data_IF_122836159996
#
_entry.id   IF_122836159996
#
_cell.length_a   1.000
_cell.length_b   1.000
_cell.length_c   1.000
_cell.angle_alpha   90.00
_cell.angle_beta   90.00
_cell.angle_gamma   90.00
#
_symmetry.space_group_name_H-M   'P 1'
#
loop_
_entity.id
_entity.type
_entity.pdbx_description
1 polymer ?
#
# COMPACT_ATOMS: atom_id res chain seq x y z
N UNK A 1 3.29 -2.11 -30.42
CA UNK A 1 2.81 -0.82 -29.56
C UNK A 1 3.69 0.23 -30.92
N UNK A 2 2.59 1.62 -31.20
CA UNK A 2 2.77 2.56 -32.09
C UNK A 2 4.03 2.98 -31.67
N UNK A 3 4.85 3.29 -32.72
CA UNK A 3 6.47 3.88 -32.60
C UNK A 3 6.41 5.33 -32.02
N UNK A 4 5.46 5.84 -32.07
CA UNK A 4 5.27 7.14 -31.66
C UNK A 4 6.12 7.61 -30.45
N UNK A 5 6.71 9.00 -31.26
CA UNK A 5 7.83 9.60 -30.30
C UNK A 5 6.62 10.51 -29.02
N UNK A 6 7.69 9.95 -27.83
CA UNK A 6 7.28 10.42 -26.77
C UNK A 6 8.30 10.37 -25.83
N UNK A 7 7.81 11.77 -24.66
CA UNK A 7 8.78 12.11 -23.62
C UNK A 7 7.68 11.81 -22.23
N UNK A 8 8.76 12.13 -20.89
CA UNK A 8 8.04 11.72 -19.84
C UNK A 8 9.19 12.34 -18.84
N UNK A 9 8.58 12.14 -17.37
CA UNK A 9 9.16 12.61 -16.23
C UNK A 9 9.19 11.56 -15.29
N UNK A 10 10.25 11.24 -14.66
CA UNK A 10 10.43 9.94 -13.74
C UNK A 10 10.04 10.89 -12.26
N UNK A 11 9.45 10.66 -12.10
CA UNK A 11 8.95 11.30 -10.35
C UNK A 11 7.62 10.24 -9.31
N UNK A 12 8.25 10.28 -8.37
CA UNK A 12 7.69 9.00 -7.42
C UNK A 12 7.16 9.75 -6.92
N UNK A 13 5.52 9.05 -6.54
CA UNK A 13 4.79 10.25 -5.93
C UNK A 13 4.72 10.58 -4.67
N UNK A 14 5.66 9.65 -3.65
CA UNK A 14 6.12 10.35 -2.47
C UNK A 14 7.47 11.77 -2.11
N UNK A 15 7.53 11.92 -3.25
CA UNK A 15 8.35 13.52 -3.79
C UNK A 15 7.57 14.36 -4.42
N UNK A 16 6.25 14.28 -4.37
CA UNK A 16 5.39 15.70 -4.60
C UNK A 16 4.81 16.26 -2.66
N UNK A 17 4.70 17.90 -3.16
CA UNK A 17 4.61 18.56 -2.31
C UNK A 17 3.94 18.29 -1.38
N UNK A 18 3.36 17.39 -0.82
CA UNK A 18 1.95 17.34 0.20
C UNK A 18 2.56 17.82 1.16
N UNK A 19 1.29 18.66 1.98
CA UNK A 19 1.28 19.13 3.26
C UNK A 19 1.58 18.10 4.31
N UNK A 20 1.37 16.85 4.11
CA UNK A 20 1.04 15.34 5.09
C UNK A 20 2.69 14.56 5.06
N UNK A 21 3.39 15.73 4.65
CA UNK A 21 4.68 15.15 5.20
C UNK A 21 5.80 13.94 4.28
N UNK A 22 4.47 13.36 2.97
CA UNK A 22 5.00 12.44 1.99
C UNK A 22 4.06 12.64 0.77
N UNK A 23 4.47 12.64 -0.16
CA UNK A 23 3.65 13.04 -1.40
C UNK A 23 2.70 11.78 -1.38
N UNK A 24 1.27 12.19 -1.73
CA UNK A 24 0.17 11.04 -1.80
C UNK A 24 -0.77 11.24 -2.69
N UNK A 25 -1.83 10.49 -2.88
CA UNK A 25 -2.54 10.90 -4.23
C UNK A 25 -3.66 11.78 -4.25
N UNK A 26 -3.03 12.94 -3.44
CA UNK A 26 -4.13 13.93 -3.36
C UNK A 26 -4.02 14.91 -4.49
N UNK A 27 -4.17 16.37 -3.75
CA UNK A 27 -4.43 17.64 -4.82
C UNK A 27 -3.04 18.07 -6.06
N UNK A 28 -1.66 17.70 -4.94
CA UNK A 28 -0.38 17.81 -5.64
C UNK A 28 -0.14 16.89 -7.12
N UNK A 29 -1.03 15.31 -6.57
CA UNK A 29 -0.39 14.66 -7.71
C UNK A 29 -1.11 15.17 -9.55
N UNK A 30 -2.75 15.55 -8.82
CA UNK A 30 -3.53 16.19 -9.85
C UNK A 30 -2.78 17.50 -10.65
N UNK A 31 -1.90 18.11 -9.69
CA UNK A 31 -1.60 19.05 -10.39
C UNK A 31 -0.64 19.08 -11.07
N UNK A 32 0.44 17.65 -10.82
CA UNK A 32 1.42 17.27 -12.02
C UNK A 32 1.29 16.61 -12.75
N UNK A 33 -0.05 15.80 -12.99
CA UNK A 33 -0.72 15.20 -14.41
C UNK A 33 -1.05 16.93 -14.92
N UNK A 34 -1.16 17.73 -14.88
CA UNK A 34 -1.74 19.14 -15.52
C UNK A 34 -0.42 19.84 -15.81
N UNK A 35 0.53 19.67 -14.87
CA UNK A 35 1.67 20.16 -15.67
C UNK A 35 2.41 19.04 -16.67
N UNK A 36 2.35 18.15 -16.20
CA UNK A 36 2.55 16.91 -17.55
C UNK A 36 2.21 16.90 -19.32
N UNK A 37 0.69 17.49 -18.80
CA UNK A 37 -0.25 17.61 -19.83
C UNK A 37 0.16 19.08 -20.50
N UNK A 38 0.12 20.46 -19.70
CA UNK A 38 0.59 21.52 -19.77
C UNK A 38 1.77 21.78 -20.94
N UNK A 39 2.99 21.23 -20.53
CA UNK A 39 3.97 20.65 -21.00
C UNK A 39 4.35 19.44 -22.22
N UNK A 40 3.37 19.04 -22.55
CA UNK A 40 3.21 18.13 -23.75
C UNK A 40 4.02 16.86 -23.11
N UNK A 41 4.41 16.36 -22.10
CA UNK A 41 4.48 15.07 -21.67
C UNK A 41 3.57 14.13 -21.32
N UNK A 42 3.91 12.97 -22.03
CA UNK A 42 3.32 11.64 -22.38
C UNK A 42 3.41 10.53 -21.50
N UNK A 43 4.35 10.63 -20.64
CA UNK A 43 4.39 9.38 -19.92
C UNK A 43 4.69 10.31 -18.07
N UNK A 44 4.56 9.42 -17.17
CA UNK A 44 4.86 9.70 -16.02
C UNK A 44 5.30 7.93 -15.32
N UNK A 45 6.97 8.39 -15.25
CA UNK A 45 7.54 6.80 -14.70
C UNK A 45 7.27 7.35 -13.21
N UNK A 46 6.96 6.32 -12.57
CA UNK A 46 7.45 5.78 -10.50
C UNK A 46 7.60 4.26 -10.47
N UNK A 47 7.82 4.39 -9.47
CA UNK A 47 9.05 3.72 -8.59
C UNK A 47 7.55 2.96 -8.21
N UNK A 48 8.03 1.33 -7.76
CA UNK A 48 6.72 0.27 -7.22
C UNK A 48 5.98 1.10 -6.23
N UNK A 49 5.45 0.81 -6.32
CA UNK A 49 4.06 1.49 -4.81
C UNK A 49 3.57 0.82 -4.05
N UNK A 50 4.31 -0.23 -3.27
CA UNK A 50 4.19 -1.35 -2.42
C UNK A 50 4.25 -1.18 -1.30
N UNK A 51 3.78 -1.50 -0.07
CA UNK A 51 3.94 -1.03 0.93
C UNK A 51 5.86 -1.31 1.45
N UNK A 52 6.54 -0.56 2.27
CA UNK A 52 8.16 -0.27 2.23
C UNK A 52 8.36 -0.99 4.07
N UNK A 53 9.27 -1.82 3.84
CA UNK A 53 9.69 -2.29 5.02
C UNK A 53 11.24 -1.65 5.68
N UNK A 54 12.06 -0.72 4.74
CA UNK A 54 13.02 -0.05 4.72
C UNK A 54 13.27 1.30 4.33
N UNK A 55 12.20 1.66 4.21
CA UNK A 55 12.01 2.99 3.30
C UNK A 55 11.86 2.82 1.51
N UNK A 56 12.60 1.54 1.13
CA UNK A 56 13.16 1.19 0.27
C UNK A 56 11.62 0.61 -1.36
N UNK A 57 11.10 1.63 -2.18
CA UNK A 57 10.27 0.49 -3.27
C UNK A 57 10.48 -0.77 -3.28
N UNK A 58 11.73 -1.22 -3.48
CA UNK A 58 12.28 -2.79 -3.86
C UNK A 58 12.59 -3.83 -2.64
N UNK A 59 12.06 -3.11 -1.66
CA UNK A 59 11.86 -4.30 -0.37
C UNK A 59 10.40 -3.85 0.50
N UNK A 60 9.90 -4.77 -0.17
CA UNK A 60 8.24 -4.99 0.53
C UNK A 60 7.76 -6.25 1.07
N UNK A 61 6.70 -6.04 1.79
CA UNK A 61 5.93 -7.04 2.19
C UNK A 61 5.01 -7.60 1.33
N UNK A 62 4.25 -7.50 0.15
CA UNK A 62 3.88 -7.53 -0.64
C UNK A 62 4.15 -7.07 -1.83
N UNK A 63 4.17 -8.10 -3.14
CA UNK A 63 4.33 -7.92 -4.60
C UNK A 63 3.13 -6.88 -5.26
N UNK A 64 1.78 -7.31 -4.18
CA UNK A 64 0.49 -6.70 -4.90
C UNK A 64 0.01 -5.73 -3.83
N UNK A 65 0.43 -6.01 -2.76
CA UNK A 65 -0.65 -4.54 -2.05
C UNK A 65 0.28 -3.18 -2.54
N UNK A 66 -0.69 -2.03 -1.91
CA UNK A 66 -0.64 -0.73 -1.86
C UNK A 66 -0.13 -0.18 -0.55
N UNK A 67 0.86 0.94 -0.72
CA UNK A 67 1.81 1.57 0.26
C UNK A 67 0.47 2.09 0.50
N UNK A 68 -0.14 2.04 2.00
CA UNK A 68 -1.11 2.95 2.64
C UNK A 68 -0.41 4.50 2.85
N UNK A 69 0.84 4.58 2.97
CA UNK A 69 1.81 5.95 2.85
C UNK A 69 0.74 7.08 1.84
N UNK A 70 1.13 6.11 0.71
CA UNK A 70 0.32 6.92 -0.64
C UNK A 70 -1.05 7.55 0.01
N UNK A 71 -2.12 7.12 0.80
CA UNK A 71 -3.13 7.64 0.36
C UNK A 71 -3.22 8.55 1.33
N UNK A 72 -4.00 9.80 0.50
CA UNK A 72 -4.36 11.16 0.63
C UNK A 72 -5.38 11.36 1.75
N UNK A 73 -5.10 12.16 2.92
CA UNK A 73 -5.74 12.32 3.88
C UNK A 73 -7.12 13.42 3.45
N UNK A 74 -6.75 14.22 2.16
CA UNK A 74 -7.52 15.41 1.64
C UNK A 74 -9.08 14.41 0.92
N UNK A 75 -8.34 13.46 0.02
CA UNK A 75 -9.37 12.73 -0.63
C UNK A 75 -10.06 11.49 0.03
N UNK A 76 -9.87 11.42 1.41
CA UNK A 76 -10.85 10.93 2.29
C UNK A 76 -12.29 11.54 3.17
N UNK A 77 -11.67 12.84 3.11
CA UNK A 77 -12.10 13.94 3.36
C UNK A 77 -13.67 13.97 2.58
N UNK A 78 -13.17 13.82 0.71
CA UNK A 78 -14.37 13.82 -0.25
C UNK A 78 -14.70 12.84 -0.13
N UNK A 79 -14.41 11.15 -0.04
CA UNK A 79 -15.17 10.31 0.53
C UNK A 79 -15.82 10.52 1.86
N UNK A 80 -16.12 11.46 2.29
CA UNK A 80 -17.05 11.69 3.81
C UNK A 80 -16.64 10.92 5.12
N UNK A 81 -14.92 9.71 4.60
CA UNK A 81 -14.25 9.41 5.88
C UNK A 81 -13.90 9.89 6.87
N UNK A 82 -13.68 11.23 6.63
CA UNK A 82 -12.75 12.57 7.20
C UNK A 82 -13.09 13.53 7.43
N UNK A 83 -13.28 14.44 8.73
CA UNK A 83 -13.57 15.39 7.92
C UNK A 83 -12.05 16.70 8.23
N UNK A 84 -12.33 18.05 7.70
CA UNK A 84 -11.28 18.96 7.67
C UNK A 84 -10.29 19.21 9.36
N UNK A 85 -11.40 18.86 10.71
CA UNK A 85 -10.79 19.19 11.54
C UNK A 85 -9.84 17.64 12.35
N UNK A 86 -10.10 16.44 11.34
CA UNK A 86 -9.15 15.49 11.78
C UNK A 86 -8.13 15.66 10.93
N UNK A 87 -7.75 16.27 10.24
CA UNK A 87 -6.14 16.80 9.50
C UNK A 87 -5.21 17.56 10.03
N UNK A 88 -5.66 18.20 10.97
CA UNK A 88 -5.58 19.09 11.91
C UNK A 88 -4.05 18.44 12.77
N UNK A 89 -3.09 19.19 12.30
CA UNK A 89 -1.38 18.46 12.95
C UNK A 89 -1.55 19.11 14.12
N UNK A 90 -1.42 18.21 15.43
CA UNK A 90 -0.91 18.76 16.95
C UNK A 90 0.51 19.66 16.20
N UNK A 91 0.43 21.08 16.69
CA UNK A 91 1.57 21.98 16.80
C UNK A 91 2.68 21.20 16.73
N UNK A 92 2.85 20.44 17.70
CA UNK A 92 4.42 19.59 17.96
C UNK A 92 5.05 18.31 16.56
N UNK A 93 4.11 18.17 15.64
CA UNK A 93 4.26 17.50 14.29
C UNK A 93 4.34 18.44 13.29
N UNK A 94 5.42 19.34 13.36
CA UNK A 94 5.47 19.87 11.87
C UNK A 94 6.49 18.83 10.72
N UNK A 95 5.98 18.75 9.37
CA UNK A 95 6.51 17.80 8.95
C UNK A 95 7.56 19.04 8.29
N UNK A 96 8.71 18.11 7.84
CA UNK A 96 9.86 18.46 6.61
C UNK A 96 9.09 18.54 5.04
N UNK A 97 9.85 19.92 5.12
CA UNK A 97 9.52 20.05 3.16
C UNK A 97 9.96 19.90 2.45
N UNK A 98 11.90 19.08 2.70
CA UNK A 98 12.52 19.12 2.11
C UNK A 98 12.42 17.12 1.55
N UNK A 99 12.62 16.91 2.96
CA UNK A 99 12.78 15.33 2.70
C UNK A 99 11.70 14.61 3.75
N UNK A 100 10.87 13.24 3.45
CA UNK A 100 10.48 12.69 4.05
C UNK A 100 10.83 12.06 4.89
N UNK A 101 10.37 12.12 6.76
CA UNK A 101 9.93 11.94 7.74
C UNK A 101 9.70 10.72 7.64
N UNK A 102 9.84 9.33 7.64
CA UNK A 102 9.39 8.09 6.83
C UNK A 102 8.83 7.93 8.82
N UNK A 103 9.23 7.45 9.60
CA UNK A 103 8.77 7.63 11.23
C UNK A 103 7.42 8.04 11.45
N UNK A 104 7.49 9.52 11.19
CA UNK A 104 6.87 10.09 11.94
C UNK A 104 5.45 10.47 10.79
N UNK A 105 5.85 10.02 9.32
CA UNK A 105 4.71 9.71 8.46
C UNK A 105 3.71 8.80 8.31
N UNK A 106 4.06 7.48 8.91
CA UNK A 106 3.69 6.61 9.11
C UNK A 106 3.09 6.86 10.50
N UNK A 107 3.28 6.80 11.67
CA UNK A 107 2.72 7.39 12.88
C UNK A 107 1.41 8.06 12.21
N UNK A 108 1.60 9.52 11.80
CA UNK A 108 0.49 10.12 11.57
C UNK A 108 -0.96 9.29 10.39
N UNK A 109 0.17 8.99 9.30
CA UNK A 109 -1.14 8.08 8.06
C UNK A 109 -2.19 7.13 8.64
N UNK A 110 -1.54 6.34 9.89
CA UNK A 110 -1.77 5.39 10.24
C UNK A 110 -2.90 5.41 11.54
N UNK A 111 -2.69 6.52 11.83
CA UNK A 111 -3.80 7.04 13.12
C UNK A 111 -4.96 7.82 12.14
N UNK A 112 -4.57 8.57 11.23
CA UNK A 112 -5.31 9.07 10.38
C UNK A 112 -6.43 8.29 9.86
N UNK A 113 -5.92 6.86 9.11
CA UNK A 113 -6.57 5.66 8.13
C UNK A 113 -7.55 5.23 9.22
N UNK A 114 -6.86 4.64 10.40
CA UNK A 114 -7.85 4.25 11.51
C UNK A 114 -8.97 5.00 11.71
N UNK A 115 -8.94 6.32 12.15
CA UNK A 115 -10.03 7.56 11.76
C UNK A 115 -10.90 7.11 11.01
N UNK A 116 -10.38 7.05 9.76
CA UNK A 116 -11.28 6.84 8.53
C UNK A 116 -12.12 5.05 8.74
N UNK A 117 -11.21 4.56 9.23
CA UNK A 117 -12.02 3.16 9.18
C UNK A 117 -13.27 2.89 9.72
N UNK A 118 -12.75 3.55 11.25
CA UNK A 118 -13.96 3.41 12.11
C UNK A 118 -15.27 4.36 11.83
N UNK A 119 -15.11 5.40 10.93
CA UNK A 119 -15.96 5.84 10.32
C UNK A 119 -16.57 5.24 8.99
N UNK A 120 -15.84 4.51 8.22
CA UNK A 120 -15.95 3.38 6.99
C UNK A 120 -17.27 2.22 7.54
N UNK A 121 -16.61 1.84 8.79
CA UNK A 121 -17.32 0.82 9.11
C UNK A 121 -19.12 1.01 9.74
N UNK A 122 -18.98 1.94 10.31
CA UNK A 122 -20.37 2.46 10.65
C UNK A 122 -20.97 3.09 9.68
N UNK A 123 -20.91 3.53 8.24
CA UNK A 123 -21.73 3.30 7.06
C UNK A 123 -22.02 2.24 6.42
N UNK A 124 -23.54 1.85 6.23
CA UNK A 124 -23.84 0.92 5.71
C UNK A 124 -23.99 0.43 4.42
N UNK A 125 -23.43 1.66 3.52
CA UNK A 125 -23.55 1.22 2.55
C UNK A 125 -22.05 0.74 1.77
N UNK A 126 -21.04 1.21 2.25
CA UNK A 126 -19.64 0.85 2.95
C UNK A 126 -19.54 -0.75 2.23
N UNK A 127 -20.34 -1.75 2.96
CA UNK A 127 -20.48 -3.28 2.79
C UNK A 127 -20.28 -3.68 1.40
N UNK A 128 -21.43 -2.82 0.47
CA UNK A 128 -21.47 -3.20 -1.27
C UNK A 128 -20.39 -3.30 -2.09
N UNK A 129 -19.35 -2.08 -2.02
CA UNK A 129 -18.33 -2.07 -2.68
C UNK A 129 -17.02 -2.72 -2.37
N UNK A 130 -17.24 -2.84 -0.97
CA UNK A 130 -16.03 -3.48 -0.60
C UNK A 130 -15.91 -4.81 -1.04
N UNK A 131 -17.39 -5.56 -0.99
CA UNK A 131 -17.47 -6.80 -1.58
C UNK A 131 -16.89 -6.70 -2.94
N UNK A 132 -16.84 -6.08 -3.54
CA UNK A 132 -16.94 -6.39 -5.15
C UNK A 132 -15.55 -6.27 -5.34
N UNK A 133 -14.25 -5.49 -4.91
CA UNK A 133 -13.19 -5.42 -4.33
C UNK A 133 -12.54 -6.35 -3.93
N UNK A 134 -13.26 -6.93 -2.62
CA UNK A 134 -12.92 -8.34 -1.75
C UNK A 134 -12.79 -9.53 -2.92
N UNK A 135 -13.75 -9.23 -3.96
CA UNK A 135 -14.22 -10.54 -4.97
C UNK A 135 -12.90 -10.29 -5.92
N UNK A 136 -12.87 -9.23 -6.51
CA UNK A 136 -11.40 -8.54 -7.50
C UNK A 136 -10.33 -9.05 -6.93
N UNK A 137 -9.56 -9.20 -5.78
CA UNK A 137 -8.39 -8.96 -5.45
C UNK A 137 -7.92 -10.29 -4.15
N UNK A 138 -9.30 -11.14 -4.38
CA UNK A 138 -9.32 -12.45 -3.45
C UNK A 138 -8.06 -13.36 -3.21
N UNK A 139 -7.12 -13.48 -4.79
CA UNK A 139 -5.90 -14.36 -4.99
C UNK A 139 -4.48 -14.03 -4.04
N UNK A 140 -4.47 -12.77 -3.68
CA UNK A 140 -3.71 -12.34 -2.68
C UNK A 140 -3.87 -11.16 -1.33
N UNK A 141 -5.09 -11.03 -1.48
CA UNK A 141 -5.57 -9.94 -0.23
C UNK A 141 -5.59 -10.56 0.92
N UNK A 142 -6.28 -11.99 1.20
CA UNK A 142 -6.55 -12.55 2.27
C UNK A 142 -5.03 -13.12 2.85
N UNK A 143 -4.00 -13.99 2.01
CA UNK A 143 -2.82 -13.79 2.52
C UNK A 143 -2.02 -12.59 3.05
N UNK A 144 -2.00 -11.45 2.33
CA UNK A 144 -1.37 -10.26 2.63
C UNK A 144 -2.26 -9.53 4.32
N UNK A 145 -3.44 -9.63 4.31
CA UNK A 145 -4.05 -8.89 5.70
C UNK A 145 -3.67 -10.15 6.16
N UNK A 146 -4.10 -10.82 6.36
CA UNK A 146 -3.53 -12.42 7.20
C UNK A 146 -2.20 -11.98 7.84
N UNK A 147 -1.03 -12.36 6.84
CA UNK A 147 0.29 -11.79 7.02
C UNK A 147 0.95 -10.61 7.76
N UNK A 148 -0.15 -9.60 7.28
CA UNK A 148 0.17 -8.51 8.34
C UNK A 148 -0.12 -8.64 9.71
N UNK A 149 -1.59 -8.94 9.97
CA UNK A 149 -2.16 -9.18 11.12
C UNK A 149 -1.12 -10.01 12.44
N UNK A 150 -0.65 -11.12 11.38
CA UNK A 150 0.37 -12.04 12.23
C UNK A 150 2.14 -11.30 12.84
N UNK A 151 2.32 -10.67 11.65
CA UNK A 151 3.30 -9.96 11.89
C UNK A 151 3.75 -9.13 12.82
N UNK A 152 2.47 -7.91 12.78
CA UNK A 152 2.03 -6.89 13.97
C UNK A 152 2.02 -7.99 15.59
N UNK A 153 1.43 -8.86 15.53
CA UNK A 153 1.37 -9.61 16.81
C UNK A 153 2.73 -10.12 17.06
N UNK A 154 3.29 -10.38 16.35
CA UNK A 154 5.11 -10.90 16.22
C UNK A 154 5.70 -9.96 16.26
N UNK A 155 5.25 -8.78 17.06
CA UNK A 155 6.21 -7.48 17.26
C UNK A 155 7.20 -7.08 15.79
N UNK A 156 6.69 -7.89 14.72
CA UNK A 156 7.43 -7.35 13.39
C UNK A 156 8.16 -7.97 13.32
N UNK A 157 8.70 -9.34 13.62
CA UNK A 157 9.31 -10.45 13.46
C UNK A 157 9.55 -11.32 12.05
N UNK A 158 10.38 -11.55 11.35
CA UNK A 158 10.71 -12.00 9.87
C UNK A 158 9.56 -13.38 10.11
N UNK A 159 8.90 -13.62 9.34
CA UNK A 159 7.99 -15.09 9.17
C UNK A 159 8.65 -16.36 9.57
N UNK A 160 10.31 -16.46 9.37
CA UNK A 160 10.92 -17.19 9.72
C UNK A 160 11.47 -17.58 11.08
N UNK A 161 11.34 -16.89 11.65
CA UNK A 161 10.70 -16.75 13.12
C UNK A 161 9.54 -16.92 14.08
N UNK A 162 8.27 -17.07 13.08
CA UNK A 162 7.39 -17.29 13.85
C UNK A 162 7.24 -18.46 14.72
N UNK A 163 5.78 -18.57 15.11
CA UNK A 163 5.59 -20.07 15.88
C UNK A 163 5.34 -21.11 14.66
N UNK A 164 6.06 -22.78 14.98
CA UNK A 164 6.01 -23.30 13.58
C UNK A 164 4.36 -23.48 13.34
N UNK A 165 2.92 -23.28 14.10
CA UNK A 165 2.44 -23.35 13.21
C UNK A 165 1.73 -22.38 12.66
N UNK A 166 2.04 -21.14 13.20
CA UNK A 166 2.20 -20.01 11.71
C UNK A 166 3.08 -19.79 10.62
N UNK A 167 4.19 -20.38 11.09
CA UNK A 167 5.34 -20.30 9.41
C UNK A 167 5.01 -21.78 8.77
N UNK A 168 4.39 -22.95 8.97
CA UNK A 168 3.82 -23.65 8.49
C UNK A 168 2.62 -23.59 7.60
N UNK A 169 1.95 -22.85 7.87
CA UNK A 169 0.24 -23.10 7.82
C UNK A 169 -0.67 -23.68 8.12
N UNK A 170 -0.62 -24.07 9.74
CA UNK A 170 -1.39 -24.80 10.46
C UNK A 170 -3.02 -24.67 10.49
N UNK A 171 -3.57 -24.63 9.37
CA UNK A 171 -5.22 -24.38 9.21
C UNK A 171 -5.89 -24.28 10.67
N UNK A 172 -5.56 -25.22 11.45
CA UNK A 172 -6.57 -24.58 12.58
C UNK A 172 -6.01 -23.10 13.62
N UNK A 173 -4.45 -22.84 13.40
CA UNK A 173 -4.16 -21.58 13.85
C UNK A 173 -4.08 -20.61 13.21
N UNK A 174 -4.06 -20.69 11.67
CA UNK A 174 -4.53 -19.68 10.81
C UNK A 174 -6.62 -18.92 10.94
N UNK A 175 -7.16 -20.19 11.01
CA UNK A 175 -8.41 -19.72 11.17
C UNK A 175 -8.50 -19.61 12.67
N UNK A 176 -7.83 -19.60 13.62
CA UNK A 176 -7.98 -19.26 14.66
C UNK A 176 -7.62 -17.41 14.66
N UNK A 177 -6.67 -17.37 14.11
CA UNK A 177 -6.36 -15.99 13.93
C UNK A 177 -7.24 -14.90 13.32
N UNK A 178 -7.94 -15.56 12.28
CA UNK A 178 -9.10 -15.18 11.39
C UNK A 178 -10.11 -14.73 12.14
N UNK A 179 -10.47 -15.64 13.13
CA UNK A 179 -11.49 -15.40 13.79
C UNK A 179 -11.38 -14.56 15.08
N UNK A 180 -10.56 -14.42 15.64
CA UNK A 180 -9.93 -13.48 17.28
C UNK A 180 -9.83 -12.07 16.48
N UNK A 181 -9.08 -12.09 14.93
CA UNK A 181 -8.39 -10.23 14.62
C UNK A 181 -9.23 -10.16 13.15
N UNK A 182 -10.70 -10.48 13.54
CA UNK A 182 -11.20 -9.96 12.23
C UNK A 182 -11.08 -8.10 11.91
N UNK A 183 -11.09 -7.39 13.02
CA UNK A 183 -11.39 -6.09 12.80
C UNK A 183 -10.10 -5.55 12.56
N UNK A 184 -8.64 -6.16 12.74
CA UNK A 184 -7.43 -5.90 12.07
C UNK A 184 -7.23 -6.05 10.92
N UNK A 185 -7.65 -7.71 10.32
CA UNK A 185 -7.81 -7.89 8.95
C UNK A 185 -8.72 -7.08 8.29
N UNK A 186 -9.97 -6.49 8.66
CA UNK A 186 -10.76 -5.68 8.38
C UNK A 186 -9.85 -4.13 7.79
N UNK A 187 -9.07 -3.51 9.05
CA UNK A 187 -8.24 -2.59 8.70
C UNK A 187 -7.44 -2.94 7.65
N UNK A 188 -6.70 -3.89 7.72
CA UNK A 188 -5.64 -3.76 6.31
C UNK A 188 -6.71 -4.02 5.14
N UNK A 189 -7.38 -4.88 4.89
CA UNK A 189 -8.17 -4.71 3.63
C UNK A 189 -8.76 -3.38 3.29
N UNK A 190 -9.48 -2.38 4.20
CA UNK A 190 -9.71 -0.98 4.08
C UNK A 190 -8.77 -0.07 3.31
N UNK A 191 -7.45 -0.62 4.00
CA UNK A 191 -6.27 0.64 3.56
C UNK A 191 -5.94 -0.11 1.74
N UNK A 192 -6.06 -1.21 1.72
CA UNK A 192 -5.49 -1.75 0.06
C UNK A 192 -6.93 -1.38 -0.45
N UNK A 193 -8.41 -0.99 -0.03
CA UNK A 193 -9.49 -0.50 -1.13
C UNK A 193 -9.25 0.28 -1.47
N UNK A 194 -9.28 1.81 -0.36
CA UNK A 194 -9.12 2.89 -0.35
C UNK A 194 -7.35 3.30 -1.20
N UNK A 195 -6.21 2.79 -1.03
CA UNK A 195 -5.41 2.93 -2.01
C UNK A 195 -5.90 2.68 -3.48
N UNK A 196 -6.40 1.58 -3.63
CA UNK A 196 -7.03 1.03 -4.53
C UNK A 196 -7.68 2.28 -5.79
N UNK A 197 -8.58 2.31 -5.14
CA UNK A 197 -9.96 3.75 -5.01
C UNK A 197 -8.78 5.09 -5.52
N UNK A 198 -8.45 5.40 -4.71
CA UNK A 198 -7.21 6.39 -4.77
C UNK A 198 -6.64 6.27 -6.55
N UNK A 199 -5.77 5.39 -6.01
CA UNK A 199 -4.77 4.81 -7.17
C UNK A 199 -5.22 5.35 -8.43
N UNK A 200 -6.86 4.31 -9.14
CA UNK A 200 -7.45 4.03 -9.79
C UNK A 200 -7.81 5.65 -10.62
N UNK A 201 -8.62 6.49 -9.75
CA UNK A 201 -8.99 7.69 -9.99
C UNK A 201 -8.11 8.72 -11.00
N UNK A 202 -6.68 8.82 -9.73
CA UNK A 202 -5.25 9.39 -10.58
C UNK A 202 -5.06 8.93 -11.59
N UNK A 203 -5.19 7.57 -12.04
CA UNK A 203 -4.48 6.64 -13.32
C UNK A 203 -5.92 6.74 -14.60
N UNK A 204 -6.92 6.76 -13.94
CA UNK A 204 -7.96 7.61 -14.98
C UNK A 204 -8.08 9.26 -14.91
N UNK A 205 -7.65 9.93 -14.57
CA UNK A 205 -7.13 11.63 -14.53
C UNK A 205 -6.00 11.57 -15.41
N UNK A 206 -4.92 11.20 -15.19
CA UNK A 206 -3.85 11.20 -16.20
C UNK A 206 -4.21 10.31 -17.89
N UNK A 207 -5.16 9.30 -17.41
CA UNK A 207 -5.22 8.79 -19.11
C UNK A 207 -6.13 10.00 -19.80
N UNK A 208 -7.01 10.77 -19.22
CA UNK A 208 -8.12 11.38 -20.27
C UNK A 208 -7.47 12.37 -20.46
N UNK A 209 -6.30 13.07 -19.99
CA UNK A 209 -4.98 14.13 -20.01
C UNK A 209 -3.68 13.77 -20.93
N UNK A 210 -4.38 12.56 -21.26
CA UNK A 210 -3.15 11.25 -22.23
C UNK A 210 -1.74 11.49 -21.92
N UNK A 211 -1.63 11.32 -20.47
CA UNK A 211 -0.75 11.12 -19.69
C UNK A 211 -0.63 9.65 -18.89
N UNK A 212 0.34 8.54 -19.53
CA UNK A 212 0.08 7.32 -19.56
C UNK A 212 1.25 7.04 -18.09
N UNK A 213 0.79 6.26 -17.24
CA UNK A 213 1.68 5.98 -16.31
C UNK A 213 2.72 4.78 -16.55
N UNK A 214 3.81 4.43 -16.04
CA UNK A 214 4.67 3.49 -16.31
C UNK A 214 5.40 3.24 -14.89
N UNK A 215 4.68 1.78 -14.38
CA UNK A 215 5.32 1.17 -13.24
C UNK A 215 6.54 0.76 -13.43
N UNK A 216 6.62 0.45 -12.01
CA UNK A 216 8.29 -0.57 -12.14
C UNK A 216 7.34 -1.58 -11.26
N UNK A 217 8.27 -2.91 -11.63
CA UNK A 217 7.93 -4.16 -11.02
C UNK A 217 9.13 -4.82 -10.80
N UNK A 218 9.98 -5.69 -9.65
CA UNK A 218 11.08 -5.46 -8.88
C UNK A 218 11.06 -7.77 -10.11
N UNK A 219 11.74 -7.57 -10.20
CA UNK A 219 11.99 -9.28 -10.74
C UNK A 219 11.66 -9.97 -9.30
N UNK A 220 12.23 -9.54 -8.17
CA UNK A 220 12.34 -10.84 -7.19
C UNK A 220 11.76 -9.87 -6.09
N UNK A 221 11.07 -10.89 -5.14
CA UNK A 221 10.22 -10.17 -3.80
C UNK A 221 11.05 -10.53 -3.10
N UNK A 222 10.70 -9.69 -1.92
CA UNK A 222 11.81 -9.91 -0.22
C UNK A 222 11.16 -11.31 -0.04
N UNK A 223 12.04 -11.70 0.76
CA UNK A 223 12.12 -13.03 1.47
C UNK A 223 10.90 -12.90 2.36
N UNK A 224 11.18 -11.67 3.01
CA UNK A 224 9.70 -11.81 4.34
C UNK A 224 8.68 -10.54 3.96
N UNK A 225 7.90 -11.63 2.81
CA UNK A 225 6.66 -11.06 1.87
C UNK A 225 5.89 -11.87 2.65
N UNK A 226 4.69 -11.41 2.28
CA UNK A 226 3.35 -12.67 2.33
C UNK A 226 3.42 -13.14 1.04
N UNK A 227 4.53 -13.18 -0.01
CA UNK A 227 3.80 -13.69 -1.36
C UNK A 227 5.14 -15.03 -1.10
N UNK A 228 6.32 -14.56 -0.11
CA UNK A 228 7.16 -15.65 -0.45
C UNK A 228 6.29 -16.83 1.29
N UNK A 229 5.78 -16.50 1.62
CA UNK A 229 4.59 -17.02 3.15
C UNK A 229 4.09 -17.97 2.70
N UNK A 230 3.00 -16.83 1.99
CA UNK A 230 1.99 -18.26 1.12
C UNK A 230 2.23 -19.09 0.34
N UNK A 231 3.39 -18.69 -0.82
CA UNK A 231 3.36 -19.74 -1.63
C UNK A 231 5.22 -20.28 -0.96
N UNK A 232 5.29 -20.75 -0.46
CA UNK A 232 6.31 -21.52 -0.20
C UNK A 232 7.42 -22.37 -1.41
N UNK A 233 6.12 -23.07 -1.91
CA UNK A 233 6.00 -23.94 -3.10
C UNK A 233 7.10 -23.68 -4.35
N UNK A 234 6.71 -22.49 -4.85
CA UNK A 234 7.43 -21.68 -6.02
C UNK A 234 8.87 -20.76 -5.81
N UNK A 235 9.18 -20.79 -4.13
CA UNK A 235 10.78 -20.38 -3.97
C UNK A 235 11.79 -21.66 -3.67
N UNK A 236 12.97 -21.10 -3.75
CA UNK A 236 14.01 -22.43 -3.76
C UNK A 236 14.12 -22.40 -2.05
N UNK A 237 13.62 -22.99 -1.11
CA UNK A 237 13.14 -23.02 0.23
C UNK A 237 14.14 -24.45 0.64
N UNK A 238 15.14 -24.24 1.89
CA UNK A 238 15.04 -26.03 2.40
C UNK A 238 13.84 -26.34 3.35
N UNK A 239 13.48 -27.61 2.96
CA UNK A 239 11.83 -27.89 3.42
C UNK A 239 11.68 -28.12 4.63
N UNK A 240 12.29 -28.42 5.57
CA UNK A 240 12.56 -28.65 6.63
C UNK A 240 12.34 -26.97 7.51
N UNK A 241 13.38 -25.40 7.15
CA UNK A 241 13.64 -24.83 8.32
C UNK A 241 13.11 -23.79 7.46
N UNK A 242 12.57 -23.57 5.99
CA UNK A 242 11.93 -22.62 5.11
C UNK A 242 12.49 -21.63 4.93
N UNK A 243 14.30 -21.69 5.00
CA UNK A 243 15.03 -20.88 5.12
C UNK A 243 15.23 -20.83 3.04
N UNK A 244 15.68 -19.64 2.56
CA UNK A 244 16.14 -19.48 1.51
C UNK A 244 17.77 -20.60 1.35
N UNK A 245 17.47 -21.40 0.48
CA UNK A 245 18.63 -22.34 0.03
C UNK A 245 19.82 -21.73 -0.86
N UNK A 246 19.16 -20.94 -1.47
CA UNK A 246 20.10 -19.77 -2.12
C UNK A 246 19.44 -18.60 -2.40
N UNK A 247 20.39 -17.47 -3.00
CA UNK A 247 19.81 -15.84 -2.91
C UNK A 247 20.08 -15.51 -4.27
N UNK A 248 19.77 -14.38 -4.63
CA UNK A 248 20.14 -13.37 -5.65
C UNK A 248 21.20 -12.82 -6.14
N UNK A 249 21.94 -12.19 -6.44
CA UNK A 249 22.89 -11.47 -6.75
C UNK A 249 23.32 -11.35 -7.95
#
# INVERSE_FOLDING_TARGET
>A
MSSERASGILLHITSLPSPYGIGDFGPEAYKFVDFLHETNQKLWQILPLTPTEKCSPYSSVSAFAGNPLLISPEKLCDMKLLTKEDLILPSACSFNDKYVKFKHVTEYKHKILRKAFENFNNNKRANIILKEFLQSEHDWLDDYSLYMVIKERQNKKSWSEWSHELKFHQKDKLQQVRETQQNIIAYHIFTQYIFHEQWTHLKMYANQLNVKLIGDIPIYVDYNSADVWSNTEIFQLDNSTLLPSVVSG
#
